data_IF_917712528694
#
_entry.id   IF_917712528694
#
_cell.length_a   1.000
_cell.length_b   1.000
_cell.length_c   1.000
_cell.angle_alpha   90.00
_cell.angle_beta   90.00
_cell.angle_gamma   90.00
#
_symmetry.space_group_name_H-M   'P 1'
#
loop_
_entity.id
_entity.type
_entity.pdbx_description
1 polymer ?
#
# COMPACT_ATOMS: atom_id res chain seq x y z
N UNK A 1 -6.14 15.96 -28.39
CA UNK A 1 -6.38 17.48 -28.96
C UNK A 1 -5.49 18.53 -29.52
N UNK A 2 -4.22 18.93 -28.35
CA UNK A 2 -3.14 20.00 -29.03
C UNK A 2 -2.30 19.11 -30.13
N UNK A 3 -1.85 18.46 -30.06
CA UNK A 3 -1.63 17.72 -30.96
C UNK A 3 -2.20 17.36 -32.30
N UNK A 4 -3.82 17.17 -32.44
CA UNK A 4 -4.19 17.19 -33.51
C UNK A 4 -4.46 17.98 -33.97
N UNK A 5 -4.70 19.56 -33.62
CA UNK A 5 -4.85 20.99 -33.97
C UNK A 5 -3.49 21.46 -34.24
N UNK A 6 -2.05 20.63 -33.82
CA UNK A 6 -0.66 21.38 -34.23
C UNK A 6 -1.11 20.68 -35.88
N UNK A 7 -0.94 19.54 -36.02
CA UNK A 7 -0.83 18.37 -37.39
C UNK A 7 -2.39 19.25 -38.16
N UNK A 8 -3.19 19.83 -37.86
CA UNK A 8 -3.63 21.06 -39.00
C UNK A 8 -3.06 22.04 -39.14
N UNK A 9 -3.01 23.09 -38.43
CA UNK A 9 -1.97 23.58 -38.38
C UNK A 9 -0.80 23.95 -39.58
N UNK A 10 -0.57 22.98 -38.94
CA UNK A 10 0.86 22.72 -40.31
C UNK A 10 0.48 22.42 -41.52
N UNK A 11 -0.54 21.85 -41.87
CA UNK A 11 -0.98 21.64 -43.12
C UNK A 11 -2.47 22.29 -43.74
N UNK A 12 -2.36 23.91 -42.70
CA UNK A 12 -2.46 24.96 -43.40
C UNK A 12 -1.58 26.14 -43.86
N UNK A 13 -2.22 27.26 -44.40
CA UNK A 13 -1.16 28.23 -44.40
C UNK A 13 -1.08 29.72 -43.00
N UNK A 14 -1.59 28.98 -41.70
CA UNK A 14 -1.53 29.98 -40.90
C UNK A 14 -0.24 29.87 -40.14
N UNK A 15 0.18 30.48 -39.19
CA UNK A 15 1.05 30.73 -38.05
C UNK A 15 0.84 30.27 -36.89
N UNK A 16 -0.39 29.83 -36.85
CA UNK A 16 -0.85 29.51 -35.34
C UNK A 16 -0.44 27.71 -34.73
N UNK A 17 0.85 27.38 -35.75
CA UNK A 17 1.43 25.91 -35.47
C UNK A 17 2.22 26.48 -34.35
N UNK A 18 3.05 28.06 -34.75
CA UNK A 18 4.35 28.28 -33.48
C UNK A 18 3.35 28.12 -32.07
N UNK A 19 2.25 28.54 -31.99
CA UNK A 19 1.31 28.69 -30.55
C UNK A 19 1.04 27.31 -30.49
N UNK A 20 0.63 26.43 -30.70
CA UNK A 20 0.25 25.12 -30.86
C UNK A 20 1.41 24.19 -30.52
N UNK A 21 2.25 24.39 -30.98
CA UNK A 21 3.84 23.68 -30.66
C UNK A 21 4.08 24.60 -28.99
N UNK A 22 4.46 25.70 -28.77
CA UNK A 22 4.86 26.11 -27.49
C UNK A 22 4.07 25.22 -26.61
N UNK A 23 2.38 25.54 -26.85
CA UNK A 23 1.25 25.17 -26.06
C UNK A 23 1.58 22.70 -25.33
N UNK A 24 1.71 22.66 -26.87
CA UNK A 24 1.90 20.96 -26.65
C UNK A 24 3.51 21.08 -25.90
N UNK A 25 4.39 21.59 -26.06
CA UNK A 25 5.37 21.71 -24.97
C UNK A 25 5.77 21.88 -23.78
N UNK A 26 5.06 22.65 -23.31
CA UNK A 26 4.53 23.01 -22.14
C UNK A 26 3.37 22.10 -21.56
N UNK A 27 2.31 21.48 -22.36
CA UNK A 27 1.55 20.47 -22.08
C UNK A 27 2.71 19.31 -22.12
N UNK A 28 3.50 18.73 -22.85
CA UNK A 28 4.52 17.88 -21.93
C UNK A 28 5.15 18.33 -21.30
N UNK A 29 5.71 18.80 -20.86
CA UNK A 29 6.53 19.48 -19.30
C UNK A 29 5.91 19.30 -18.49
N UNK A 30 4.50 19.91 -18.39
CA UNK A 30 3.63 19.62 -17.40
C UNK A 30 3.65 17.81 -16.85
N UNK A 31 2.82 17.07 -17.82
CA UNK A 31 3.04 15.63 -17.98
C UNK A 31 4.17 14.93 -17.33
N UNK A 32 5.45 14.95 -18.05
CA UNK A 32 6.41 14.88 -17.29
C UNK A 32 6.95 14.89 -16.02
N UNK A 33 6.78 16.33 -15.27
CA UNK A 33 7.11 16.93 -14.15
C UNK A 33 5.99 16.21 -13.11
N UNK A 34 4.75 15.46 -13.48
CA UNK A 34 3.66 15.05 -12.82
C UNK A 34 4.14 13.88 -12.45
N UNK A 35 4.24 12.98 -13.70
CA UNK A 35 4.88 11.39 -14.02
C UNK A 35 5.86 11.36 -12.64
N UNK A 36 7.18 12.29 -13.14
CA UNK A 36 8.37 11.91 -12.31
C UNK A 36 7.81 12.69 -10.41
N UNK A 37 6.30 13.14 -10.44
CA UNK A 37 6.40 13.47 -8.76
C UNK A 37 5.53 12.47 -8.23
N UNK A 38 4.59 11.96 -8.91
CA UNK A 38 3.81 10.71 -8.88
C UNK A 38 4.73 9.55 -8.49
N UNK A 39 5.54 9.42 -9.07
CA UNK A 39 6.72 8.18 -9.11
C UNK A 39 7.49 8.10 -7.93
N UNK A 40 7.52 9.62 -7.30
CA UNK A 40 8.58 9.97 -6.34
C UNK A 40 7.58 9.59 -5.27
N UNK A 41 6.27 10.32 -4.81
CA UNK A 41 5.08 10.17 -4.02
C UNK A 41 4.64 8.72 -3.88
N UNK A 42 4.87 7.56 -5.00
CA UNK A 42 4.72 6.23 -4.70
C UNK A 42 5.52 5.40 -4.60
N UNK A 43 7.09 5.56 -4.42
CA UNK A 43 8.13 5.31 -4.28
C UNK A 43 8.57 5.62 -2.36
N UNK A 44 8.34 6.61 -1.99
CA UNK A 44 7.65 7.30 -0.47
C UNK A 44 6.81 6.41 0.38
N UNK A 45 5.67 5.89 -0.71
CA UNK A 45 4.43 5.77 0.19
C UNK A 45 4.76 3.66 0.30
N UNK A 46 5.55 3.46 -0.27
CA UNK A 46 6.34 1.98 -0.70
C UNK A 46 6.68 1.79 0.68
N UNK A 47 8.25 2.65 1.06
CA UNK A 47 8.96 2.74 2.05
C UNK A 47 7.91 2.82 3.10
N UNK A 48 7.22 3.77 3.26
CA UNK A 48 6.35 3.80 4.86
C UNK A 48 5.29 2.31 4.66
N UNK A 49 4.80 2.02 3.72
CA UNK A 49 4.34 0.78 3.78
C UNK A 49 5.12 -0.37 4.15
N UNK A 50 6.37 -0.72 3.89
CA UNK A 50 7.59 -1.73 4.39
C UNK A 50 7.54 -1.52 5.80
N UNK A 51 7.90 -0.36 6.37
CA UNK A 51 8.05 0.11 7.59
C UNK A 51 7.06 -0.11 8.52
N UNK A 52 5.88 -0.11 7.91
CA UNK A 52 4.75 -0.36 8.80
C UNK A 52 4.45 -1.84 8.90
N UNK A 53 4.86 -2.68 7.91
CA UNK A 53 4.69 -4.04 7.61
C UNK A 53 5.71 -4.77 8.77
N UNK A 54 7.03 -4.16 8.91
CA UNK A 54 7.88 -4.60 9.77
C UNK A 54 7.36 -4.21 11.21
N UNK A 55 6.55 -3.51 11.90
CA UNK A 55 5.89 -2.45 12.94
C UNK A 55 4.56 -3.58 13.26
N UNK A 56 4.00 -4.19 12.59
CA UNK A 56 2.94 -5.17 12.49
C UNK A 56 3.24 -6.66 12.73
N UNK A 57 4.91 -7.06 12.17
CA UNK A 57 5.01 -7.91 12.25
C UNK A 57 5.80 -8.18 13.47
N UNK A 58 6.50 -7.34 14.08
CA UNK A 58 6.76 -7.24 15.45
C UNK A 58 5.46 -7.24 16.88
N UNK A 59 4.52 -6.45 16.42
CA UNK A 59 3.41 -6.24 16.99
C UNK A 59 2.71 -8.00 17.27
N UNK A 60 2.75 -8.45 16.28
CA UNK A 60 2.08 -9.99 16.08
C UNK A 60 3.30 -11.15 16.93
N UNK A 61 4.39 -10.74 16.86
CA UNK A 61 5.18 -11.64 17.85
C UNK A 61 5.32 -11.55 19.18
N UNK A 62 5.18 -10.06 19.97
CA UNK A 62 4.98 -9.49 21.36
C UNK A 62 3.76 -10.52 21.65
N UNK A 63 2.20 -10.24 21.05
CA UNK A 63 1.40 -10.75 21.17
C UNK A 63 1.76 -12.80 21.47
N UNK A 64 2.19 -13.39 20.40
CA UNK A 64 2.32 -14.32 20.47
C UNK A 64 3.30 -14.93 21.65
N UNK A 65 4.16 -14.05 22.02
CA UNK A 65 5.09 -13.97 23.26
C UNK A 65 4.16 -13.80 24.40
N UNK A 66 3.47 -12.71 24.28
CA UNK A 66 2.54 -12.61 25.52
C UNK A 66 1.55 -13.87 25.46
N UNK A 67 0.86 -14.54 24.16
CA UNK A 67 -0.27 -15.67 25.16
C UNK A 67 0.45 -16.92 25.41
N UNK A 68 2.09 -17.06 24.92
CA UNK A 68 2.69 -18.41 25.37
C UNK A 68 3.31 -18.31 26.64
N UNK A 69 3.67 -17.18 27.25
CA UNK A 69 3.13 -16.89 28.88
C UNK A 69 1.95 -17.00 29.91
N UNK A 70 1.20 -16.46 29.04
CA UNK A 70 -0.33 -16.91 29.58
C UNK A 70 -0.33 -18.14 29.78
N UNK A 71 -0.23 -18.94 28.59
CA UNK A 71 -0.65 -20.70 28.95
C UNK A 71 0.10 -21.41 29.93
N UNK A 72 1.50 -20.95 29.47
CA UNK A 72 2.25 -21.51 30.23
C UNK A 72 2.10 -21.19 32.14
N UNK A 73 1.34 -20.04 32.26
CA UNK A 73 1.44 -19.79 34.18
C UNK A 73 0.19 -20.25 34.35
N UNK A 74 -1.11 -20.33 33.05
CA UNK A 74 -2.59 -21.22 33.77
C UNK A 74 -2.68 -22.45 32.92
N UNK A 75 -2.11 -23.06 32.94
CA UNK A 75 -2.37 -24.65 32.32
C UNK A 75 -3.52 -25.25 32.42
N UNK A 76 -4.34 -24.81 33.35
CA UNK A 76 -5.33 -25.64 33.90
C UNK A 76 -7.23 -24.95 33.50
N UNK A 77 -6.71 -23.89 33.00
CA UNK A 77 -8.53 -23.12 32.38
C UNK A 77 -8.86 -24.16 31.39
N UNK A 78 -8.20 -24.43 30.54
CA UNK A 78 -8.71 -25.75 29.97
C UNK A 78 -9.08 -26.84 29.58
N UNK A 79 -9.12 -27.34 30.45
CA UNK A 79 -8.95 -28.96 30.71
C UNK A 79 -10.35 -28.66 31.59
N UNK A 80 -11.69 -29.11 30.90
CA UNK A 80 -13.25 -29.56 31.50
C UNK A 80 -12.63 -31.13 32.18
N UNK A 81 -12.80 -31.42 33.48
CA UNK A 81 -12.94 -32.03 34.39
C UNK A 81 -14.38 -32.87 33.86
N UNK A 82 -13.27 -34.21 33.51
CA UNK A 82 -14.37 -35.43 33.34
C UNK A 82 -14.11 -36.29 34.64
N UNK A 83 -14.63 -35.46 35.63
CA UNK A 83 -15.20 -36.55 37.16
C UNK A 83 -16.06 -37.78 36.70
N UNK A 84 -15.16 -38.75 36.15
CA UNK A 84 -16.09 -40.03 36.42
C UNK A 84 -16.39 -40.55 38.11
N UNK A 85 -17.78 -40.40 38.21
CA UNK A 85 -18.34 -41.15 39.10
C UNK A 85 -18.54 -42.51 39.10
N UNK A 86 -17.86 -43.00 39.92
CA UNK A 86 -18.63 -44.61 40.17
C UNK A 86 -17.67 -45.04 41.34
N UNK A 87 -18.68 -45.91 42.31
CA UNK A 87 -18.89 -46.05 43.23
C UNK A 87 -17.75 -47.46 43.97
N UNK A 88 -17.94 -47.32 45.40
CA UNK A 88 -16.79 -48.53 45.74
C UNK A 88 -17.95 -49.83 45.97
N UNK A 89 -17.41 -51.37 45.56
CA UNK A 89 -17.71 -52.49 45.80
C UNK A 89 -16.39 -53.34 45.71
N UNK A 90 -16.12 -54.22 46.50
CA UNK A 90 -16.22 -54.55 47.61
C UNK A 90 -15.19 -55.14 48.52
#
# INVERSE_FOLDING_TARGET
EKYDHLNEALAGTDHSWTTLTLELCTALETASKLVHSTNSLVRLLLEKVEELEGVVKRGDSAIAAAKAIHNSLNPGVGSVSSRNIEQPRL
#
